data_IF_414370258608
#
_entry.id   IF_414370258608
#
_cell.length_a   1.000
_cell.length_b   1.000
_cell.length_c   1.000
_cell.angle_alpha   90.00
_cell.angle_beta   90.00
_cell.angle_gamma   90.00
#
_symmetry.space_group_name_H-M   'P 1'
#
loop_
_entity.id
_entity.type
_entity.pdbx_description
1 polymer ?
#
# COMPACT_ATOMS: atom_id res chain seq x y z
N UNK A 1 11.70 -2.16 -6.39
CA UNK A 1 11.62 -1.14 -5.28
C UNK A 1 10.89 0.43 -5.37
N UNK A 2 9.77 0.25 -5.10
CA UNK A 2 9.46 1.93 -5.11
C UNK A 2 9.95 3.19 -4.24
N UNK A 3 11.58 3.27 -4.81
CA UNK A 3 11.51 4.92 -3.74
C UNK A 3 10.73 5.96 -3.99
N UNK A 4 10.34 6.92 -2.55
CA UNK A 4 9.20 7.88 -2.23
C UNK A 4 7.65 6.97 -2.12
N UNK A 5 7.76 5.95 -1.48
CA UNK A 5 6.09 5.72 -1.63
C UNK A 5 5.62 5.49 -2.61
N UNK A 6 6.15 5.43 -3.96
CA UNK A 6 5.00 5.15 -5.13
C UNK A 6 4.46 4.06 -4.81
N UNK A 7 3.31 4.17 -5.67
CA UNK A 7 2.46 3.03 -5.85
C UNK A 7 2.13 3.09 -7.59
N UNK A 8 1.68 2.03 -7.69
CA UNK A 8 1.24 2.03 -9.38
C UNK A 8 0.50 1.09 -9.43
N UNK A 9 -0.49 1.08 -10.55
CA UNK A 9 -1.86 0.31 -10.28
C UNK A 9 -2.13 0.20 -11.83
N UNK A 10 -2.49 -1.24 -12.40
CA UNK A 10 -2.82 -1.37 -13.77
C UNK A 10 -4.27 -2.30 -13.49
N UNK A 11 -5.15 -1.50 -14.58
CA UNK A 11 -6.47 -1.97 -15.04
C UNK A 11 -5.72 -3.11 -16.06
N UNK A 12 -5.46 -3.43 -16.88
CA UNK A 12 -5.30 -3.85 -18.11
C UNK A 12 -4.63 -4.94 -17.78
N UNK A 13 -4.62 -5.93 -16.40
CA UNK A 13 -3.53 -7.06 -16.80
C UNK A 13 -1.80 -6.50 -16.75
N UNK A 14 -1.55 -5.55 -16.42
CA UNK A 14 -0.28 -5.09 -16.87
C UNK A 14 0.63 -4.64 -18.13
N UNK A 15 -0.66 -4.05 -18.73
CA UNK A 15 -0.43 -3.39 -20.12
C UNK A 15 0.00 -1.89 -19.80
N UNK A 16 -0.71 -1.11 -19.05
CA UNK A 16 -0.49 -0.10 -18.30
C UNK A 16 -0.32 0.62 -17.05
N UNK A 17 0.45 1.27 -16.64
CA UNK A 17 0.59 1.17 -15.28
C UNK A 17 0.11 3.05 -14.85
N UNK A 18 -0.65 3.12 -13.90
CA UNK A 18 -0.87 4.22 -13.55
C UNK A 18 -0.24 4.76 -12.12
N UNK A 19 0.56 5.60 -11.93
CA UNK A 19 1.27 6.05 -10.33
C UNK A 19 -0.32 6.53 -9.77
N UNK A 20 -0.32 6.09 -8.64
CA UNK A 20 -1.16 6.64 -7.65
C UNK A 20 -0.49 7.41 -6.22
N UNK A 21 -0.84 8.37 -6.34
CA UNK A 21 -0.33 8.99 -4.55
C UNK A 21 -0.49 8.17 -3.52
N UNK A 22 0.33 7.84 -3.11
CA UNK A 22 0.37 7.25 -1.77
C UNK A 22 0.32 7.82 -0.25
N UNK A 23 0.17 9.31 -0.67
CA UNK A 23 0.28 10.28 0.37
C UNK A 23 1.49 10.44 1.58
N UNK A 24 2.31 9.56 1.07
CA UNK A 24 3.73 9.20 2.02
C UNK A 24 5.27 8.89 0.97
N UNK A 25 6.38 10.16 1.33
CA UNK A 25 7.80 9.86 0.69
C UNK A 25 8.31 8.49 1.31
N UNK A 26 7.58 8.24 2.52
CA UNK A 26 8.36 7.28 3.21
C UNK A 26 8.60 5.41 2.15
N UNK A 27 9.37 4.58 2.05
CA UNK A 27 9.11 3.99 1.15
C UNK A 27 8.76 2.62 1.59
N UNK A 28 7.75 2.50 0.76
CA UNK A 28 7.15 0.72 0.82
C UNK A 28 7.59 0.07 0.58
N UNK A 29 7.50 -1.36 1.21
CA UNK A 29 7.70 -2.48 1.06
C UNK A 29 7.12 -3.76 0.83
N UNK A 30 5.56 -3.56 1.61
CA UNK A 30 4.78 -4.53 0.71
C UNK A 30 3.40 -3.81 0.95
N UNK A 31 2.84 -4.59 -0.15
CA UNK A 31 1.37 -3.94 -0.32
C UNK A 31 0.34 -5.24 -0.54
N UNK A 32 -0.85 -5.50 -0.16
CA UNK A 32 -1.97 -6.50 -0.30
C UNK A 32 -3.17 -6.08 0.07
N UNK A 33 -4.17 -7.12 -0.85
CA UNK A 33 -5.79 -6.83 -0.65
C UNK A 33 -6.27 -8.01 -0.52
N UNK A 34 -7.09 -7.52 1.08
CA UNK A 34 -8.27 -8.82 1.40
C UNK A 34 -9.32 -9.21 0.31
N UNK A 35 -9.69 -7.64 -0.46
CA UNK A 35 -10.23 -7.56 -1.35
C UNK A 35 -10.18 -6.61 -2.56
N UNK A 36 -11.09 -6.76 -3.97
CA UNK A 36 -11.08 -5.20 -4.90
C UNK A 36 -11.00 -4.23 -4.45
N UNK A 37 -11.46 -4.24 -3.36
CA UNK A 37 -11.90 -2.67 -2.69
C UNK A 37 -10.77 -2.32 -1.83
N UNK A 38 -10.67 -3.38 -0.73
CA UNK A 38 -9.57 -2.88 0.57
C UNK A 38 -8.47 -3.53 0.13
N UNK A 39 -6.92 -2.31 0.36
CA UNK A 39 -6.28 -2.52 0.41
C UNK A 39 -5.10 -2.01 1.57
N UNK A 40 -3.91 -2.74 1.82
CA UNK A 40 -3.36 -1.79 3.07
C UNK A 40 -1.64 -2.10 2.20
N UNK A 41 -0.85 -1.11 2.52
CA UNK A 41 0.79 -0.63 1.86
C UNK A 41 1.05 -0.47 3.31
N UNK A 42 2.85 -1.23 3.80
CA UNK A 42 3.44 -0.84 4.97
C UNK A 42 4.54 -0.73 4.51
N UNK A 43 5.44 -0.01 5.21
CA UNK A 43 6.85 0.42 4.93
C UNK A 43 7.40 1.03 6.29
N UNK A 44 8.85 1.33 5.59
CA UNK A 44 9.70 2.58 6.92
C UNK A 44 8.45 3.54 7.47
N UNK A 45 9.18 3.98 8.77
CA UNK A 45 8.96 4.77 9.67
C UNK A 45 7.70 4.67 10.24
N UNK A 46 7.31 3.70 10.31
CA UNK A 46 6.16 3.10 11.03
C UNK A 46 4.97 2.89 9.78
N UNK A 47 5.32 3.63 9.07
CA UNK A 47 3.92 3.39 7.83
C UNK A 47 3.27 2.67 7.53
N UNK A 48 2.30 2.90 7.81
CA UNK A 48 0.49 2.07 7.12
C UNK A 48 -0.17 3.22 6.87
N UNK A 49 -0.73 2.72 5.30
CA UNK A 49 -1.51 3.13 4.35
C UNK A 49 -2.52 2.53 4.24
N UNK A 50 -3.69 2.32 4.21
CA UNK A 50 -5.01 2.08 3.43
C UNK A 50 -5.66 2.56 2.50
N UNK A 51 -6.34 1.78 1.44
CA UNK A 51 -7.17 2.41 0.58
C UNK A 51 -8.52 1.42 0.78
N UNK A 52 -9.89 2.01 0.24
CA UNK A 52 -11.23 1.62 0.26
C UNK A 52 -11.72 1.62 -0.98
N UNK A 53 -11.10 2.24 -2.18
CA UNK A 53 -10.92 1.96 -3.53
C UNK A 53 -10.65 1.37 -4.61
N UNK A 54 -10.17 0.58 -4.43
CA UNK A 54 -8.65 -0.44 -5.19
C UNK A 54 -7.43 0.62 -5.05
N UNK A 55 -6.97 1.33 -4.42
CA UNK A 55 -5.95 1.95 -4.65
C UNK A 55 -5.81 3.08 -5.13
N UNK A 56 -7.43 3.36 -5.61
CA UNK A 56 -7.04 5.22 -6.35
C UNK A 56 -6.70 6.49 -5.21
N UNK A 57 -7.16 6.14 -3.77
CA UNK A 57 -6.65 6.70 -2.36
C UNK A 57 -6.16 6.22 -1.65
N UNK A 58 -4.90 6.33 -0.86
CA UNK A 58 -4.36 6.11 0.27
C UNK A 58 -4.33 7.26 1.21
N UNK A 59 -4.55 6.40 2.40
CA UNK A 59 -5.21 7.41 3.75
C UNK A 59 -4.25 6.95 4.92
N UNK A 60 -3.38 7.32 5.58
CA UNK A 60 -2.24 6.56 7.00
C UNK A 60 -3.54 6.13 8.16
N UNK A 61 -3.20 5.05 8.50
CA UNK A 61 -3.83 4.47 9.23
C UNK A 61 -2.86 4.42 10.58
N UNK A 62 -3.25 4.52 12.36
CA UNK A 62 -2.79 4.61 13.24
C UNK A 62 -1.70 3.18 13.29
N UNK A 63 -0.17 2.87 13.71
CA UNK A 63 0.31 1.76 14.24
C UNK A 63 0.01 1.88 15.57
N UNK A 64 -0.50 0.24 15.25
CA UNK A 64 -0.71 0.22 16.83
C UNK A 64 0.78 -0.20 17.86
N UNK A 65 2.04 -0.40 16.83
CA UNK A 65 3.02 -0.63 17.82
C UNK A 65 4.13 0.34 17.01
N UNK A 66 5.43 0.67 17.59
CA UNK A 66 6.54 1.29 16.88
C UNK A 66 7.60 0.84 16.33
N UNK A 67 7.26 0.12 15.55
CA UNK A 67 8.46 -0.43 14.54
C UNK A 67 8.34 -0.78 12.97
N UNK A 68 9.32 -1.04 12.38
CA UNK A 68 9.31 -0.85 10.56
C UNK A 68 8.17 -2.05 10.57
N UNK A 69 6.97 -2.14 9.44
CA UNK A 69 6.85 -2.84 8.69
C UNK A 69 7.88 -3.90 7.71
N UNK A 70 7.59 -4.99 7.39
CA UNK A 70 8.65 -5.56 6.28
C UNK A 70 7.81 -6.26 5.66
N UNK A 71 6.53 -6.18 6.33
CA UNK A 71 5.65 -7.51 5.40
C UNK A 71 3.91 -7.26 5.72
N UNK A 72 3.27 -7.09 4.70
CA UNK A 72 1.55 -7.34 4.87
C UNK A 72 1.50 -8.49 4.32
N UNK A 73 0.27 -9.24 4.73
CA UNK A 73 -0.07 -10.39 4.31
C UNK A 73 -1.89 -10.77 4.69
N UNK A 74 -2.67 -11.07 4.14
CA UNK A 74 -3.75 -12.05 4.79
C UNK A 74 -4.15 -12.49 4.35
N UNK A 75 -4.48 -14.17 5.52
CA UNK A 75 -4.36 -15.36 5.23
C UNK A 75 -6.05 -15.21 5.04
N UNK A 76 -6.30 -15.59 3.60
CA UNK A 76 -7.73 -15.88 3.20
C UNK A 76 -8.00 -17.23 4.31
N UNK A 77 -9.60 -17.41 4.57
CA UNK A 77 -10.50 -18.20 5.18
C UNK A 77 -11.19 -18.65 3.91
#
# INVERSE_FOLDING_TARGET
MGTNGTIIKTTSGGDNWIVQSSGTANMLVSISFPSLNVGYAVGDGNTIIKTTNGGQNWFPINSPISTDYRAVHFVDT
#
